data_IF_782514511346
#
_entry.id   IF_782514511346
#
_cell.length_a   1.000
_cell.length_b   1.000
_cell.length_c   1.000
_cell.angle_alpha   90.00
_cell.angle_beta   90.00
_cell.angle_gamma   90.00
#
_symmetry.space_group_name_H-M   'P 1'
#
loop_
_entity.id
_entity.type
_entity.pdbx_description
1 polymer ?
#
# COMPACT_ATOMS: atom_id res chain seq x y z
N UNK A 1 21.13 17.31 12.71
CA UNK A 1 20.21 16.01 12.85
C UNK A 1 19.82 15.53 11.98
N UNK A 2 20.16 13.88 12.11
CA UNK A 2 19.36 13.02 10.84
C UNK A 2 17.94 13.71 11.01
N UNK A 3 17.23 13.34 9.86
CA UNK A 3 15.53 14.03 10.16
C UNK A 3 14.84 12.18 9.97
N UNK A 4 14.00 12.09 10.54
CA UNK A 4 13.41 10.71 11.10
C UNK A 4 12.47 11.07 9.39
N UNK A 5 12.91 9.43 8.60
CA UNK A 5 12.28 9.44 7.81
C UNK A 5 10.91 8.48 7.61
N UNK A 6 9.93 8.52 7.64
CA UNK A 6 8.28 8.02 7.62
C UNK A 6 7.95 7.18 6.70
N UNK A 7 7.22 6.39 6.70
CA UNK A 7 7.18 5.70 5.33
C UNK A 7 6.07 6.71 4.12
N UNK A 8 5.34 7.80 4.82
CA UNK A 8 4.43 8.93 4.18
C UNK A 8 5.18 9.89 3.63
N UNK A 9 6.93 9.96 3.75
CA UNK A 9 7.77 10.87 2.75
C UNK A 9 8.42 10.26 1.96
N UNK A 10 8.03 8.71 1.32
CA UNK A 10 8.12 8.12 0.28
C UNK A 10 7.11 8.56 -1.17
N UNK A 11 7.95 9.44 -1.95
CA UNK A 11 7.29 9.79 -3.33
C UNK A 11 7.15 8.09 -4.22
N UNK A 12 8.42 7.68 -4.08
CA UNK A 12 8.44 6.90 -5.76
C UNK A 12 9.06 5.42 -4.41
N UNK A 13 9.76 4.59 -4.92
CA UNK A 13 9.90 3.26 -4.56
C UNK A 13 11.27 3.22 -4.29
N UNK A 14 12.35 3.24 -3.67
CA UNK A 14 13.78 3.35 -3.27
C UNK A 14 14.61 1.95 -3.81
N UNK A 15 13.82 1.16 -4.72
CA UNK A 15 14.71 0.18 -5.08
C UNK A 15 14.38 -0.07 -6.63
N UNK A 16 13.28 0.61 -7.57
CA UNK A 16 13.24 0.49 -8.82
C UNK A 16 12.54 2.17 -9.42
N UNK A 17 12.31 3.33 -8.45
CA UNK A 17 11.54 4.07 -8.88
C UNK A 17 10.15 4.55 -9.14
N UNK A 18 9.41 3.37 -9.26
CA UNK A 18 8.16 2.82 -9.36
C UNK A 18 7.13 4.26 -8.34
N UNK A 19 6.00 4.66 -9.19
CA UNK A 19 5.39 5.39 -8.10
C UNK A 19 4.28 4.66 -7.54
N UNK A 20 4.18 3.39 -7.32
CA UNK A 20 2.94 3.19 -6.51
C UNK A 20 3.18 1.90 -5.71
N UNK A 21 2.61 1.60 -4.73
CA UNK A 21 2.49 0.44 -3.73
C UNK A 21 1.13 -0.37 -3.44
N UNK A 22 1.07 -1.31 -3.33
CA UNK A 22 -0.28 -2.00 -2.95
C UNK A 22 0.08 -2.35 -1.49
N UNK A 23 -1.11 -2.85 -0.72
CA UNK A 23 -1.54 -3.12 0.52
C UNK A 23 -1.79 -4.67 0.36
N UNK A 24 -1.45 -6.06 1.20
CA UNK A 24 -2.34 -7.26 0.85
C UNK A 24 -3.62 -7.00 1.96
N UNK A 25 -4.67 -7.26 1.74
CA UNK A 25 -5.74 -7.18 2.51
C UNK A 25 -6.55 -9.15 1.86
N UNK A 26 -6.53 -9.40 3.03
CA UNK A 26 -8.17 -10.58 3.13
C UNK A 26 -8.73 -10.67 3.23
N UNK A 27 -10.16 -10.64 2.61
CA UNK A 27 -11.14 -10.67 2.86
C UNK A 27 -12.10 -12.18 2.89
N UNK A 28 -12.73 -12.24 3.64
CA UNK A 28 -13.39 -13.46 4.12
C UNK A 28 -14.76 -13.40 4.46
N UNK A 29 -16.05 -13.92 4.23
CA UNK A 29 -17.29 -14.11 4.45
C UNK A 29 -18.15 -14.36 3.43
N UNK A 30 -19.39 -13.77 3.31
CA UNK A 30 -20.20 -13.81 2.00
C UNK A 30 -20.67 -12.32 1.98
N UNK A 31 -20.65 -12.40 0.23
CA UNK A 31 -21.42 -10.92 0.10
C UNK A 31 -22.81 -11.80 -0.65
N UNK A 32 -23.83 -10.41 -0.03
CA UNK A 32 -24.98 -10.63 -0.75
C UNK A 32 -25.49 -9.51 -2.09
N UNK A 33 -25.86 -9.87 -3.07
CA UNK A 33 -26.47 -8.99 -4.29
C UNK A 33 -27.37 -9.55 -4.10
N UNK A 34 -28.31 -8.04 -4.28
CA UNK A 34 -29.86 -8.38 -4.19
C UNK A 34 -29.98 -7.54 -6.24
N UNK A 35 -31.03 -8.55 -6.95
CA UNK A 35 -31.64 -8.29 -8.13
C UNK A 35 -32.91 -8.20 -8.24
N UNK A 36 -33.33 -7.01 -8.82
CA UNK A 36 -35.10 -6.95 -9.19
C UNK A 36 -35.39 -7.85 -10.13
N UNK A 37 -36.51 -8.63 -9.88
CA UNK A 37 -37.23 -9.08 -11.24
C UNK A 37 -37.36 -8.93 -12.69
N UNK A 38 -37.70 -7.07 -12.15
CA UNK A 38 -38.18 -6.32 -13.54
C UNK A 38 -36.42 -5.74 -14.09
N UNK A 39 -35.70 -5.93 -13.78
CA UNK A 39 -34.25 -5.76 -14.29
C UNK A 39 -34.04 -4.24 -13.41
N UNK A 40 -34.84 -3.42 -12.52
CA UNK A 40 -34.13 -2.33 -12.70
C UNK A 40 -33.24 -2.56 -11.50
N UNK A 41 -32.31 -1.14 -10.77
CA UNK A 41 -31.36 -1.39 -10.07
C UNK A 41 -32.02 -1.71 -8.55
N UNK A 42 -31.30 -2.56 -7.51
CA UNK A 42 -31.58 -3.51 -6.20
C UNK A 42 -30.86 -2.35 -5.35
N UNK A 43 -31.08 -1.78 -3.81
CA UNK A 43 -30.34 -1.38 -3.29
C UNK A 43 -29.10 -2.39 -2.55
N UNK A 44 -27.92 -1.89 -2.95
CA UNK A 44 -26.72 -3.25 -2.55
C UNK A 44 -25.23 -2.30 -1.52
N UNK A 45 -26.14 -1.13 -1.16
CA UNK A 45 -25.22 -0.35 -0.11
C UNK A 45 -24.39 -1.16 0.59
N UNK A 46 -25.18 -2.50 1.59
CA UNK A 46 -24.36 -3.45 2.81
C UNK A 46 -23.72 -4.75 1.94
N UNK A 47 -23.72 -4.82 0.74
CA UNK A 47 -23.18 -5.95 0.64
C UNK A 47 -22.08 -6.60 0.61
N UNK A 48 -20.94 -5.67 1.27
CA UNK A 48 -19.83 -5.93 1.82
C UNK A 48 -20.09 -6.11 3.35
N UNK A 49 -20.91 -5.86 3.87
CA UNK A 49 -21.26 -5.53 5.56
C UNK A 49 -20.81 -7.27 6.20
N UNK A 50 -21.38 -8.40 5.45
CA UNK A 50 -20.80 -9.90 5.81
C UNK A 50 -19.42 -10.01 5.35
N UNK A 51 -18.74 -8.99 5.23
CA UNK A 51 -16.77 -9.40 4.98
C UNK A 51 -15.99 -9.13 6.06
N UNK A 52 -14.99 -9.79 6.60
CA UNK A 52 -14.27 -9.64 7.78
C UNK A 52 -13.13 -9.72 6.76
N UNK A 53 -12.17 -8.30 6.49
CA UNK A 53 -11.13 -7.73 6.19
C UNK A 53 -10.30 -8.05 6.97
N UNK A 54 -8.66 -8.75 7.19
CA UNK A 54 -7.89 -8.22 7.70
C UNK A 54 -6.85 -8.32 6.68
N UNK A 55 -5.50 -7.55 7.04
CA UNK A 55 -4.71 -7.45 6.82
C UNK A 55 -4.04 -5.92 6.55
N UNK A 56 -4.17 -5.29 5.46
CA UNK A 56 -4.21 -3.77 5.05
C UNK A 56 -2.83 -3.39 5.27
N UNK A 57 -2.10 -3.80 6.39
CA UNK A 57 -0.85 -2.67 7.01
C UNK A 57 0.03 -2.24 6.36
N UNK A 58 0.73 -3.45 5.53
CA UNK A 58 2.09 -3.59 4.88
C UNK A 58 2.09 -3.43 3.28
N UNK A 59 3.15 -2.47 3.29
CA UNK A 59 3.03 -2.04 1.63
C UNK A 59 4.53 -2.40 0.74
N UNK A 60 3.76 -3.24 -0.50
CA UNK A 60 4.76 -3.39 -1.40
C UNK A 60 4.97 -2.82 -2.07
N UNK A 61 5.98 -2.44 -2.71
CA UNK A 61 5.98 -1.68 -4.81
C UNK A 61 5.19 -2.63 -5.52
N UNK A 62 4.28 -1.72 -6.00
CA UNK A 62 3.60 -2.37 -7.25
C UNK A 62 4.20 -2.98 -8.67
N UNK A 63 5.77 -2.74 -8.41
CA UNK A 63 6.41 -3.39 -9.86
C UNK A 63 7.34 -4.37 -9.20
N UNK A 64 8.29 -4.07 -7.64
CA UNK A 64 8.84 -4.76 -7.89
C UNK A 64 8.80 -5.95 -6.82
N UNK A 65 7.52 -5.82 -6.18
CA UNK A 65 7.25 -6.46 -5.01
C UNK A 65 7.78 -6.08 -3.91
N UNK A 66 8.68 -5.65 -3.48
CA UNK A 66 9.89 -5.27 -2.50
C UNK A 66 8.47 -4.59 -1.46
N UNK A 67 8.81 -4.97 0.02
CA UNK A 67 8.42 -4.52 1.30
C UNK A 67 9.00 -3.66 1.34
N UNK A 68 8.09 -2.00 1.44
CA UNK A 68 8.40 -0.85 1.60
C UNK A 68 8.34 -0.23 3.33
N UNK A 69 7.45 -0.64 4.26
CA UNK A 69 7.12 -0.49 5.24
C UNK A 69 5.83 -0.86 5.51
N UNK A 70 4.75 -0.18 6.63
CA UNK A 70 3.85 0.04 7.30
C UNK A 70 3.12 1.10 7.25
N UNK A 71 2.28 1.77 6.72
CA UNK A 71 1.10 1.97 6.44
C UNK A 71 0.71 2.93 7.16
N UNK A 72 -0.20 1.73 8.02
CA UNK A 72 -0.44 2.50 9.65
C UNK A 72 0.37 2.64 10.60
N UNK A 73 1.03 2.27 10.55
CA UNK A 73 2.11 2.90 11.75
C UNK A 73 2.98 3.89 11.60
N UNK A 74 2.80 4.40 9.86
CA UNK A 74 4.10 5.16 9.00
C UNK A 74 5.42 4.77 9.39
N UNK A 75 5.95 3.64 9.47
CA UNK A 75 7.22 2.89 9.95
C UNK A 75 8.27 2.54 8.54
N UNK A 76 8.97 3.01 8.11
CA UNK A 76 9.61 2.53 6.42
C UNK A 76 10.28 1.45 6.87
N UNK A 77 11.06 0.38 6.04
CA UNK A 77 11.12 -0.75 5.96
C UNK A 77 12.56 0.09 5.94
N UNK A 78 13.79 -0.94 7.05
CA UNK A 78 15.30 -0.91 6.84
C UNK A 78 15.29 -1.18 5.63
N UNK A 79 15.23 -2.29 5.10
CA UNK A 79 15.86 -2.16 3.52
C UNK A 79 15.07 -0.70 2.49
N UNK A 80 14.12 -0.37 2.60
CA UNK A 80 13.88 0.23 2.03
C UNK A 80 14.31 2.25 2.69
N UNK A 81 14.91 1.99 3.43
CA UNK A 81 15.49 3.41 4.33
C UNK A 81 16.93 3.22 3.55
N UNK A 82 17.71 1.86 3.66
CA UNK A 82 18.77 1.94 3.09
C UNK A 82 19.20 2.13 1.57
N UNK A 83 18.41 1.59 0.95
CA UNK A 83 18.10 1.87 -0.52
C UNK A 83 17.86 3.26 -1.01
N UNK A 84 16.96 4.04 -0.30
CA UNK A 84 16.88 5.53 -0.36
C UNK A 84 18.06 6.37 -0.02
N UNK A 85 18.92 6.73 1.46
CA UNK A 85 19.67 6.91 1.29
C UNK A 85 21.05 6.52 0.34
N UNK A 86 21.04 5.15 -0.06
CA UNK A 86 22.14 5.26 -1.11
C UNK A 86 21.84 5.80 -2.17
N UNK A 87 20.28 6.45 -2.57
CA UNK A 87 20.16 6.95 -3.81
C UNK A 87 20.60 8.27 -3.66
N UNK A 88 20.08 8.89 -2.75
CA UNK A 88 20.57 10.27 -2.26
C UNK A 88 21.80 10.77 -2.07
N UNK A 89 22.70 9.62 -1.28
CA UNK A 89 24.01 9.96 -1.66
C UNK A 89 24.67 10.07 -3.03
N UNK A 90 24.33 8.87 -4.18
CA UNK A 90 24.59 9.02 -5.54
C UNK A 90 24.37 10.10 -5.69
N UNK A 91 22.98 11.03 -5.61
CA UNK A 91 22.93 12.07 -6.39
C UNK A 91 23.40 13.33 -5.62
N UNK A 92 24.35 13.11 -4.53
CA UNK A 92 24.86 14.06 -4.24
C UNK A 92 26.30 14.22 -4.80
N UNK A 93 26.90 13.04 -4.95
CA UNK A 93 28.18 12.74 -5.25
C UNK A 93 28.42 13.39 -7.16
N UNK A 94 26.85 12.76 -7.84
CA UNK A 94 26.76 12.97 -9.34
C UNK A 94 26.59 14.51 -9.51
N UNK A 95 27.00 15.52 -8.76
CA UNK A 95 26.60 17.32 -8.48
C UNK A 95 27.92 17.55 -8.66
#
# INVERSE_FOLDING_TARGET
MKKAINFSDLTQCPFCGCNGFYVRQHAEGTVIYHHSFDGSEFDNNDMYNGLIITGGKRAYCSQCNKFLGNCETNKISLPALKALLKNEEEEEIGK
#
